data_IF_181035499377
#
_entry.id   IF_181035499377
#
_cell.length_a   1.000
_cell.length_b   1.000
_cell.length_c   1.000
_cell.angle_alpha   90.00
_cell.angle_beta   90.00
_cell.angle_gamma   90.00
#
_symmetry.space_group_name_H-M   'P 1'
#
loop_
_entity.id
_entity.type
_entity.pdbx_description
1 polymer ?
#
# COMPACT_ATOMS: atom_id res chain seq x y z
N UNK A 1 -15.36 10.32 0.70
CA UNK A 1 -14.58 10.75 1.56
C UNK A 1 -13.59 9.48 1.77
N UNK A 2 -12.39 9.12 1.58
CA UNK A 2 -11.41 7.87 1.45
C UNK A 2 -10.68 8.37 2.77
N UNK A 3 -10.52 9.24 3.50
CA UNK A 3 -9.79 9.59 4.51
C UNK A 3 -10.40 9.53 5.94
N UNK A 4 -10.35 9.40 7.03
CA UNK A 4 -11.33 9.20 8.36
C UNK A 4 -11.06 11.04 8.58
N UNK A 5 -11.73 11.26 9.94
CA UNK A 5 -11.54 12.86 10.37
C UNK A 5 -12.15 12.41 11.71
N UNK A 6 -10.79 13.14 12.60
CA UNK A 6 -10.94 13.09 14.18
C UNK A 6 -11.25 14.25 14.66
N UNK A 7 -11.72 14.26 15.69
CA UNK A 7 -12.16 15.21 16.85
C UNK A 7 -11.89 14.96 18.05
N UNK A 8 -10.89 15.42 19.16
CA UNK A 8 -10.11 15.35 20.56
C UNK A 8 -9.26 15.96 20.75
N UNK A 9 -8.27 15.54 21.31
CA UNK A 9 -6.92 16.21 22.14
C UNK A 9 -6.19 14.65 22.56
N UNK A 10 -4.87 15.58 22.13
CA UNK A 10 -3.69 14.37 22.96
C UNK A 10 -3.32 14.88 23.90
N UNK A 11 -2.48 14.36 24.84
CA UNK A 11 -1.69 15.31 25.78
C UNK A 11 0.01 14.42 25.48
N UNK A 12 0.77 15.45 25.43
CA UNK A 12 1.99 15.13 24.86
C UNK A 12 3.15 15.91 25.78
N UNK A 13 3.84 15.60 26.91
CA UNK A 13 5.06 16.37 26.95
C UNK A 13 4.46 17.61 28.24
N UNK A 14 3.07 17.13 28.90
CA UNK A 14 2.65 18.23 29.64
C UNK A 14 1.75 18.93 29.04
N UNK A 15 1.78 19.38 27.65
CA UNK A 15 0.54 19.90 26.91
C UNK A 15 -0.71 19.09 26.19
N UNK A 16 -1.23 19.46 26.57
CA UNK A 16 -2.38 19.12 25.63
C UNK A 16 -2.83 20.10 24.70
N UNK A 17 -3.29 18.94 23.28
CA UNK A 17 -3.36 19.64 21.77
C UNK A 17 -4.66 19.11 21.75
N UNK A 18 -5.16 20.00 21.07
CA UNK A 18 -6.66 20.27 20.79
C UNK A 18 -6.52 19.75 19.38
N UNK A 19 -7.58 19.03 18.92
CA UNK A 19 -7.73 19.34 17.16
C UNK A 19 -9.36 18.55 16.70
N UNK A 20 -9.83 19.16 15.84
CA UNK A 20 -11.25 19.31 15.53
C UNK A 20 -11.15 18.69 13.84
N UNK A 21 -11.81 17.93 13.36
CA UNK A 21 -11.60 17.47 12.13
C UNK A 21 -10.64 17.03 11.23
N UNK A 22 -9.69 16.68 12.28
CA UNK A 22 -8.16 16.29 11.35
C UNK A 22 -7.91 15.11 11.09
N UNK A 23 -7.62 15.18 9.43
CA UNK A 23 -7.10 13.92 9.08
C UNK A 23 -6.72 13.26 9.70
N UNK A 24 -7.35 11.51 9.48
CA UNK A 24 -7.17 10.42 10.61
C UNK A 24 -6.72 9.36 9.97
N UNK A 25 -6.10 8.75 10.08
CA UNK A 25 -5.82 6.97 9.51
C UNK A 25 -5.97 6.04 10.71
N UNK A 26 -6.98 4.62 10.32
CA UNK A 26 -6.87 3.82 11.45
C UNK A 26 -7.14 2.69 10.16
N UNK A 27 -6.09 1.56 10.74
CA UNK A 27 -6.13 0.55 10.00
C UNK A 27 -6.69 -0.93 11.15
N UNK A 28 -6.36 -2.10 10.90
CA UNK A 28 -6.69 -2.94 11.70
C UNK A 28 -6.13 -4.22 10.90
N UNK A 29 -5.22 -5.19 11.77
CA UNK A 29 -4.53 -6.28 10.86
C UNK A 29 -4.99 -7.54 12.07
N UNK A 30 -5.02 -8.32 11.39
CA UNK A 30 -5.73 -9.40 12.24
C UNK A 30 -4.68 -10.62 11.12
N UNK A 31 -4.46 -12.09 12.01
CA UNK A 31 -3.87 -13.29 11.53
C UNK A 31 -3.03 -13.41 12.71
N UNK A 32 -1.76 -14.71 12.31
CA UNK A 32 -1.20 -15.33 12.98
C UNK A 32 0.33 -14.33 13.22
N UNK A 33 0.24 -13.40 12.09
CA UNK A 33 1.94 -12.94 12.02
C UNK A 33 2.14 -11.86 10.60
N UNK A 34 2.56 -10.73 10.64
CA UNK A 34 2.91 -9.94 9.61
C UNK A 34 3.43 -10.95 8.44
N UNK A 35 3.74 -10.57 7.20
CA UNK A 35 4.65 -11.48 6.33
C UNK A 35 6.12 -11.37 6.96
N UNK A 36 6.46 -11.95 5.85
CA UNK A 36 8.10 -12.96 6.47
C UNK A 36 9.07 -11.19 6.34
N UNK A 37 8.54 -10.25 5.35
CA UNK A 37 9.57 -8.95 4.90
C UNK A 37 8.39 -8.05 4.18
N UNK A 38 7.73 -6.41 4.50
CA UNK A 38 6.66 -5.38 4.26
C UNK A 38 7.23 -4.43 4.36
N UNK A 39 6.92 -3.80 3.06
CA UNK A 39 6.81 -2.33 3.36
C UNK A 39 5.58 -1.90 3.01
N UNK A 40 5.08 -0.16 3.79
CA UNK A 40 3.81 0.35 3.72
C UNK A 40 4.42 1.52 3.37
N UNK A 41 3.32 2.58 2.86
CA UNK A 41 3.20 3.77 2.62
C UNK A 41 1.61 4.68 3.41
N UNK A 42 1.52 5.67 3.39
CA UNK A 42 0.44 6.15 3.61
C UNK A 42 0.23 7.18 4.04
N UNK A 43 -0.76 8.29 3.06
CA UNK A 43 -1.20 9.53 3.22
C UNK A 43 -2.49 10.19 3.37
N UNK A 44 -2.64 10.99 4.20
CA UNK A 44 -4.30 11.62 4.19
C UNK A 44 -3.63 13.18 3.80
N UNK A 45 -2.73 13.57 3.95
CA UNK A 45 -2.34 15.08 3.68
C UNK A 45 -1.50 15.44 2.28
N UNK A 46 -2.04 15.67 1.58
CA UNK A 46 -1.53 15.66 0.01
C UNK A 46 -2.21 17.16 -0.58
N UNK A 47 -1.48 17.41 -1.33
CA UNK A 47 -1.37 19.16 -2.23
C UNK A 47 -0.41 18.73 -3.23
N UNK A 48 -1.86 19.60 -4.36
CA UNK A 48 -0.77 20.00 -5.58
C UNK A 48 -1.93 21.01 -6.01
N UNK A 49 -1.04 21.42 -7.28
CA UNK A 49 -1.67 22.36 -8.56
C UNK A 49 -2.87 21.66 -9.42
N UNK A 50 -4.21 22.31 -9.11
CA UNK A 50 -5.23 21.15 -9.69
C UNK A 50 -5.81 20.33 -8.77
N UNK A 51 -5.41 19.49 -7.91
CA UNK A 51 -6.05 19.35 -6.95
C UNK A 51 -7.15 19.62 -6.00
N UNK A 52 -8.15 18.85 -6.32
CA UNK A 52 -9.51 19.39 -5.11
C UNK A 52 -10.09 18.39 -4.31
N UNK A 53 -10.20 19.00 -3.27
CA UNK A 53 -10.93 17.78 -2.09
C UNK A 53 -9.78 16.95 -1.30
N UNK A 54 -10.29 15.77 -1.20
CA UNK A 54 -9.76 14.91 0.25
C UNK A 54 -9.08 13.85 -0.97
N UNK A 55 -7.99 13.29 -0.46
CA UNK A 55 -7.27 12.50 -0.90
C UNK A 55 -6.64 11.73 -0.10
N UNK A 56 -6.73 10.13 0.03
CA UNK A 56 -6.51 9.25 0.58
C UNK A 56 -5.51 8.34 -0.23
N UNK A 57 -4.11 7.98 0.53
CA UNK A 57 -3.58 7.09 0.02
C UNK A 57 -3.18 6.13 0.86
N UNK A 58 -2.93 4.46 0.42
CA UNK A 58 -2.63 3.18 0.98
C UNK A 58 -1.87 2.59 -0.15
N UNK A 59 -0.66 1.99 0.19
CA UNK A 59 0.41 1.38 -0.58
C UNK A 59 1.11 0.51 0.58
N UNK A 60 1.53 -0.74 0.26
CA UNK A 60 1.43 -1.97 0.75
C UNK A 60 2.07 -2.48 -0.25
N UNK A 61 3.04 -3.65 0.46
CA UNK A 61 3.64 -4.85 -0.17
C UNK A 61 4.55 -6.08 0.83
N UNK A 62 4.59 -6.97 0.42
CA UNK A 62 4.32 -8.28 1.54
C UNK A 62 5.23 -9.41 0.76
N UNK A 63 5.73 -10.64 1.69
CA UNK A 63 6.18 -11.48 1.26
C UNK A 63 5.53 -12.67 1.94
N UNK A 64 4.33 -12.63 1.47
CA UNK A 64 3.50 -13.42 2.43
C UNK A 64 3.27 -14.88 2.42
N UNK A 65 2.74 -15.58 3.30
CA UNK A 65 2.85 -16.83 3.15
C UNK A 65 1.56 -17.69 2.60
N UNK A 66 1.30 -18.07 1.53
CA UNK A 66 -0.46 -18.57 1.07
C UNK A 66 -0.67 -19.87 2.03
N UNK A 67 -1.90 -19.45 2.36
CA UNK A 67 -2.53 -20.15 3.50
C UNK A 67 -3.04 -21.73 2.82
N UNK A 68 -2.87 -22.94 3.19
CA UNK A 68 -2.97 -24.56 3.07
C UNK A 68 -1.73 -24.68 2.07
N UNK A 69 -1.14 -23.87 1.58
CA UNK A 69 0.11 -24.76 0.93
C UNK A 69 1.37 -24.59 1.64
N UNK A 70 1.81 -26.02 2.47
CA UNK A 70 3.22 -25.63 3.53
C UNK A 70 4.14 -25.02 2.49
N UNK A 71 5.08 -24.04 3.24
CA UNK A 71 6.09 -23.34 2.42
C UNK A 71 5.71 -22.49 1.16
N UNK A 72 4.73 -21.74 0.65
CA UNK A 72 4.95 -21.26 -0.27
C UNK A 72 4.24 -19.79 -0.24
N UNK A 73 5.18 -19.40 -0.49
CA UNK A 73 5.47 -17.61 -0.57
C UNK A 73 5.35 -16.78 -1.92
N UNK A 74 4.74 -15.38 -1.38
CA UNK A 74 4.31 -14.87 -2.82
C UNK A 74 4.16 -13.12 -2.61
N UNK A 75 5.11 -12.87 -3.46
CA UNK A 75 5.20 -11.20 -3.31
C UNK A 75 3.46 -10.78 -3.12
N UNK A 76 2.89 -10.09 -3.23
CA UNK A 76 1.91 -9.31 -2.54
C UNK A 76 1.56 -7.75 -2.75
N UNK A 77 1.27 -7.03 -3.34
CA UNK A 77 1.41 -5.46 -3.35
C UNK A 77 -0.31 -4.76 -3.86
N UNK A 78 -0.19 -3.68 -3.35
CA UNK A 78 -1.20 -2.94 -3.44
C UNK A 78 -0.90 -1.13 -3.53
N UNK A 79 -1.46 -0.65 -4.35
CA UNK A 79 -1.99 0.81 -4.25
C UNK A 79 -2.94 1.22 -4.00
N UNK A 80 -3.93 1.65 -3.10
CA UNK A 80 -5.18 2.33 -3.14
C UNK A 80 -5.25 4.05 -3.46
N UNK A 81 -5.59 4.48 -4.26
CA UNK A 81 -6.26 6.09 -3.85
C UNK A 81 -7.60 6.53 -3.87
N UNK A 82 -7.97 7.22 -2.89
CA UNK A 82 -9.55 7.92 -2.84
C UNK A 82 -9.13 9.22 -3.46
N UNK A 83 -9.92 9.68 -4.25
CA UNK A 83 -9.71 11.04 -5.06
C UNK A 83 -11.04 11.08 -5.88
N UNK A 84 -11.99 12.74 -5.29
CA UNK A 84 -12.88 13.00 -6.37
C UNK A 84 -14.24 12.15 -6.56
N UNK A 85 -14.32 11.17 -5.38
CA UNK A 85 -15.62 10.46 -5.33
C UNK A 85 -15.69 9.50 -5.51
N UNK A 86 -13.91 8.63 -6.31
CA UNK A 86 -13.25 7.42 -7.27
C UNK A 86 -12.43 6.95 -6.16
N UNK A 87 -12.34 5.46 -6.03
CA UNK A 87 -11.05 4.33 -5.68
C UNK A 87 -10.49 3.65 -6.92
N UNK A 88 -9.26 4.67 -6.90
CA UNK A 88 -8.17 3.97 -8.13
C UNK A 88 -7.31 3.25 -7.33
N UNK A 89 -7.78 1.83 -7.49
CA UNK A 89 -7.61 0.63 -7.59
C UNK A 89 -6.39 0.03 -8.30
N UNK A 90 -4.89 -0.25 -7.36
CA UNK A 90 -4.13 -1.09 -7.92
C UNK A 90 -3.74 -2.40 -7.80
N UNK A 91 -3.80 -3.67 -8.01
CA UNK A 91 -3.89 -5.02 -7.69
C UNK A 91 -3.39 -5.95 -8.27
N UNK A 92 -2.72 -7.16 -7.90
CA UNK A 92 -2.50 -7.88 -9.35
C UNK A 92 -3.71 -8.36 -10.06
N UNK A 93 -4.94 -8.87 -9.46
CA UNK A 93 -6.02 -8.95 -10.27
C UNK A 93 -6.79 -8.49 -11.75
N UNK A 94 -5.99 -7.25 -11.32
CA UNK A 94 -6.56 -6.36 -12.33
C UNK A 94 -5.53 -5.49 -12.76
N UNK A 95 -4.43 -5.99 -12.82
CA UNK A 95 -3.24 -4.83 -13.80
C UNK A 95 -1.60 -5.63 -12.76
N UNK A 96 -0.49 -5.06 -12.62
CA UNK A 96 0.35 -4.91 -12.03
C UNK A 96 0.82 -3.72 -10.86
N UNK A 97 1.90 -4.38 -9.67
CA UNK A 97 2.25 -3.00 -8.79
C UNK A 97 3.76 -3.96 -8.79
N UNK A 98 4.75 -2.28 -9.33
CA UNK A 98 6.06 -2.74 -8.98
C UNK A 98 6.65 -2.27 -7.85
N UNK A 99 7.71 -2.95 -7.13
CA UNK A 99 7.83 -1.32 -5.97
C UNK A 99 9.50 -1.97 -6.17
N UNK A 100 10.33 -0.86 -5.66
CA UNK A 100 11.41 -0.76 -5.42
C UNK A 100 11.69 0.16 -4.27
N UNK A 101 12.03 -0.90 -3.12
CA UNK A 101 12.02 -0.43 -1.18
C UNK A 101 13.65 -0.42 -1.31
N UNK A 102 14.19 0.24 -0.38
CA UNK A 102 15.57 -0.22 -0.31
C UNK A 102 15.66 -0.52 1.75
N UNK A 103 16.66 -0.92 1.96
CA UNK A 103 16.73 -1.06 3.59
C UNK A 103 16.04 -0.26 4.74
N UNK A 104 15.94 1.07 4.35
CA UNK A 104 15.37 2.33 4.80
C UNK A 104 15.67 3.61 3.95
N UNK A 105 14.71 4.50 3.91
CA UNK A 105 15.01 5.78 3.38
C UNK A 105 14.40 6.10 1.81
N UNK A 106 13.94 5.15 1.09
CA UNK A 106 13.32 5.10 0.01
C UNK A 106 12.26 4.16 -0.14
N UNK A 107 11.56 4.43 -0.62
CA UNK A 107 10.35 3.54 -1.03
C UNK A 107 9.76 4.27 -2.46
N UNK A 108 10.11 3.18 -3.83
CA UNK A 108 8.71 3.81 -4.73
C UNK A 108 8.06 2.15 -5.47
N UNK A 109 6.82 3.03 -5.81
CA UNK A 109 6.10 1.91 -6.39
C UNK A 109 5.61 2.42 -7.85
N UNK A 110 5.30 1.55 -8.73
CA UNK A 110 4.27 2.41 -10.21
C UNK A 110 3.29 0.87 -10.52
N UNK A 111 2.26 1.35 -11.00
CA UNK A 111 1.66 0.18 -11.13
C UNK A 111 0.78 0.50 -12.39
N UNK A 112 -0.12 -0.49 -13.65
CA UNK A 112 -0.80 -0.46 -14.44
C UNK A 112 -2.43 -1.32 -14.10
N UNK A 113 -3.33 -0.51 -14.29
CA UNK A 113 -4.83 -1.24 -13.83
C UNK A 113 -5.76 -1.51 -15.74
N UNK A 114 -4.71 -1.29 -16.43
CA UNK A 114 -5.27 -1.27 -17.77
C UNK A 114 -6.14 0.01 -18.21
N UNK A 115 -6.73 0.93 -17.17
CA UNK A 115 -6.96 2.18 -17.39
C UNK A 115 -6.65 3.09 -16.80
N UNK A 116 -5.71 3.40 -15.72
CA UNK A 116 -5.08 4.50 -14.77
C UNK A 116 -3.72 3.49 -14.80
N UNK A 117 -2.79 4.51 -14.74
CA UNK A 117 -1.19 4.32 -14.58
C UNK A 117 -1.12 5.09 -13.18
N UNK A 118 0.08 4.79 -12.41
CA UNK A 118 -0.04 5.61 -11.03
C UNK A 118 1.69 5.44 -10.88
N UNK A 119 2.45 6.39 -10.30
CA UNK A 119 3.40 6.67 -9.36
C UNK A 119 3.77 7.09 -8.09
N UNK A 120 4.38 6.39 -7.21
CA UNK A 120 4.68 6.74 -5.74
C UNK A 120 5.58 6.50 -5.65
N UNK A 121 6.33 7.68 -5.19
CA UNK A 121 8.30 7.87 -4.44
C UNK A 121 7.78 8.59 -3.44
N UNK A 122 8.28 8.05 -2.25
CA UNK A 122 8.43 8.55 -1.00
C UNK A 122 9.92 8.40 -0.32
N UNK A 123 10.53 9.33 0.47
CA UNK A 123 11.85 9.29 0.85
C UNK A 123 11.65 9.92 2.10
N UNK A 124 12.59 9.40 3.43
CA UNK A 124 13.03 10.30 4.51
C UNK A 124 14.39 10.18 4.79
N UNK A 125 15.16 10.97 5.12
CA UNK A 125 15.96 11.37 6.41
C UNK A 125 15.87 11.26 8.10
N UNK A 126 14.55 10.86 8.30
CA UNK A 126 14.42 10.48 9.86
C UNK A 126 15.02 9.13 10.00
N UNK A 127 15.39 8.48 11.15
CA UNK A 127 16.26 7.50 11.20
C UNK A 127 15.56 6.37 11.85
N UNK A 128 13.57 6.97 11.90
CA UNK A 128 12.57 5.97 12.03
C UNK A 128 12.78 5.79 13.72
N UNK A 129 12.01 4.94 14.03
CA UNK A 129 11.34 4.59 15.27
C UNK A 129 10.99 2.75 14.80
N UNK A 130 11.74 2.17 15.57
CA UNK A 130 11.98 0.71 15.78
C UNK A 130 10.41 0.60 16.59
N UNK A 131 9.61 -0.39 16.33
CA UNK A 131 8.43 -0.50 16.71
C UNK A 131 8.43 -2.75 16.65
N UNK A 132 7.75 -3.18 17.72
CA UNK A 132 7.48 -4.13 17.91
C UNK A 132 6.08 -4.59 17.05
N UNK A 133 6.31 -5.96 16.15
CA UNK A 133 5.40 -6.55 15.54
C UNK A 133 5.21 -7.95 15.50
N UNK A 134 4.11 -8.51 15.51
CA UNK A 134 3.67 -10.33 15.57
C UNK A 134 4.42 -10.31 14.34
N UNK A 135 5.18 -11.93 14.66
CA UNK A 135 6.20 -12.59 13.65
C UNK A 135 5.74 -13.71 13.93
N UNK A 136 5.74 -14.88 12.86
CA UNK A 136 5.59 -16.52 12.71
C UNK A 136 6.57 -16.94 14.03
N UNK A 137 7.42 -16.43 13.93
CA UNK A 137 8.93 -17.08 14.23
C UNK A 137 9.10 -16.97 15.85
N UNK A 138 9.15 -15.55 16.18
CA UNK A 138 9.30 -14.80 17.35
C UNK A 138 8.08 -14.50 18.25
N UNK A 139 6.94 -14.07 17.49
CA UNK A 139 6.26 -13.85 18.45
C UNK A 139 6.27 -12.02 18.51
N UNK A 140 5.45 -11.95 19.48
CA UNK A 140 5.95 -9.80 19.92
C UNK A 140 7.32 -9.71 19.71
N UNK A 141 8.43 -9.35 18.23
CA UNK A 141 9.74 -9.14 18.49
C UNK A 141 9.68 -7.31 18.06
N UNK A 142 10.74 -6.53 18.09
CA UNK A 142 11.10 -5.52 17.06
C UNK A 142 11.45 -5.92 15.35
N UNK A 143 10.74 -6.07 14.99
CA UNK A 143 10.70 -6.64 13.62
C UNK A 143 10.24 -5.37 12.44
N UNK A 144 9.95 -4.45 12.93
CA UNK A 144 9.58 -3.17 12.14
C UNK A 144 9.74 -1.95 12.72
N UNK A 145 9.83 -0.92 11.52
CA UNK A 145 10.75 0.38 11.80
C UNK A 145 9.69 1.38 10.54
N UNK A 146 9.20 2.49 11.37
CA UNK A 146 8.06 3.28 10.69
C UNK A 146 8.60 5.17 11.13
N UNK A 147 8.22 5.57 10.44
CA UNK A 147 8.04 6.98 10.28
C UNK A 147 7.08 7.78 9.96
N UNK A 148 6.00 9.20 10.73
CA UNK A 148 5.53 9.99 9.92
C UNK A 148 6.15 11.33 9.12
N UNK A 149 7.25 11.24 9.28
CA UNK A 149 8.21 12.15 8.68
C UNK A 149 8.58 12.10 7.07
N UNK A 150 7.98 11.40 6.31
CA UNK A 150 7.99 11.14 4.90
C UNK A 150 7.56 12.12 3.83
N UNK A 151 8.65 12.64 2.87
CA UNK A 151 8.38 13.46 1.86
C UNK A 151 7.78 12.71 0.75
N UNK A 152 6.58 12.55 0.20
CA UNK A 152 6.18 12.33 -0.68
C UNK A 152 5.23 12.68 -2.21
N UNK A 153 5.55 12.14 -3.64
CA UNK A 153 4.74 12.60 -4.36
C UNK A 153 4.26 11.18 -4.71
N UNK A 154 2.81 12.03 -5.67
CA UNK A 154 2.10 10.96 -6.12
C UNK A 154 1.27 11.74 -7.20
N UNK A 155 1.29 10.42 -8.10
CA UNK A 155 0.76 10.76 -10.05
C UNK A 155 0.58 9.81 -10.40
N UNK A 156 -0.98 10.12 -10.60
CA UNK A 156 -2.07 9.36 -11.61
C UNK A 156 -2.33 9.87 -12.58
N UNK A 157 -2.24 8.84 -14.22
CA UNK A 157 -2.34 9.05 -15.39
C UNK A 157 -3.85 8.62 -15.63
N UNK A 158 -4.50 8.72 -16.99
CA UNK A 158 -5.31 8.11 -17.73
C UNK A 158 -4.25 7.00 -18.47
N UNK A 159 -4.34 5.98 -18.71
CA UNK A 159 -3.56 4.57 -19.49
C UNK A 159 -3.79 4.86 -20.98
N UNK A 160 -2.83 5.47 -21.84
CA UNK A 160 -3.52 5.34 -23.41
C UNK A 160 -3.55 3.98 -23.93
N UNK A 161 -4.51 3.91 -25.35
CA UNK A 161 -4.40 2.64 -25.63
C UNK A 161 -2.97 1.96 -26.06
N UNK A 162 -2.14 2.33 -26.30
CA UNK A 162 -0.09 1.92 -26.55
C UNK A 162 0.12 1.88 -25.41
N UNK A 163 -0.49 1.80 -23.99
CA UNK A 163 0.05 2.00 -22.53
C UNK A 163 1.08 2.92 -22.29
N UNK A 164 0.88 4.23 -22.47
CA UNK A 164 2.07 5.50 -22.55
C UNK A 164 0.64 5.53 -21.47
N UNK A 165 1.83 7.35 -20.41
CA UNK A 165 0.65 8.08 -20.01
C UNK A 165 0.17 8.66 -20.41
N UNK A 166 -1.09 9.15 -20.60
CA UNK A 166 -2.07 10.19 -21.18
C UNK A 166 -2.32 11.25 -20.46
N UNK A 167 -3.72 11.66 -20.43
CA UNK A 167 -3.71 13.08 -19.17
C UNK A 167 -3.65 12.78 -17.89
N UNK A 168 -2.96 13.94 -17.17
CA UNK A 168 -2.55 13.70 -15.76
C UNK A 168 -3.85 13.86 -15.02
N UNK A 169 -3.92 13.27 -14.06
CA UNK A 169 -5.59 13.13 -13.08
C UNK A 169 -4.89 13.66 -11.41
N UNK A 170 -3.71 13.23 -11.59
CA UNK A 170 -3.51 13.64 -9.80
C UNK A 170 -1.97 13.56 -10.05
N UNK A 171 -0.99 15.21 -8.98
CA UNK A 171 0.07 15.36 -9.03
C UNK A 171 0.47 16.13 -7.98
N UNK A 172 0.49 15.56 -7.04
CA UNK A 172 0.47 15.81 -5.24
C UNK A 172 1.53 15.72 -4.55
N UNK A 173 1.95 16.17 -3.95
CA UNK A 173 2.65 15.84 -2.80
C UNK A 173 2.51 16.26 -1.27
N UNK A 174 3.43 15.66 -0.49
CA UNK A 174 3.19 15.90 1.43
C UNK A 174 4.42 15.98 2.22
N UNK A 175 4.58 15.84 3.14
CA UNK A 175 5.81 15.97 3.67
C UNK A 175 5.61 15.49 5.18
N UNK A 176 4.35 14.88 5.34
CA UNK A 176 3.58 14.04 6.19
C UNK A 176 3.11 12.93 5.72
N UNK A 177 4.05 11.69 4.83
CA UNK A 177 4.16 10.84 4.96
C UNK A 177 4.46 9.81 6.05
N UNK A 178 3.46 8.51 5.99
CA UNK A 178 4.13 7.49 7.06
C UNK A 178 4.49 6.71 6.19
N UNK A 179 5.26 6.04 6.57
CA UNK A 179 6.53 5.14 5.90
C UNK A 179 7.01 4.00 6.79
N UNK A 180 6.83 2.68 6.02
CA UNK A 180 7.23 1.76 7.28
C UNK A 180 8.16 0.45 6.15
N UNK A 181 8.72 0.00 7.28
CA UNK A 181 9.76 -1.60 6.69
C UNK A 181 9.67 -2.18 8.08
N UNK A 182 8.81 -3.15 7.63
CA UNK A 182 9.11 -4.40 8.42
C UNK A 182 9.63 -6.29 8.00
N UNK A 183 10.16 -6.93 9.17
CA UNK A 183 10.14 -8.46 8.77
C UNK A 183 11.96 -8.52 8.19
N UNK A 184 11.84 -9.29 7.61
CA UNK A 184 13.47 -8.96 6.91
C UNK A 184 13.94 -10.24 7.51
N UNK A 185 15.51 -10.43 6.88
CA UNK A 185 16.46 -9.32 7.22
C UNK A 185 16.39 -8.39 5.75
N UNK A 186 16.42 -7.51 5.85
CA UNK A 186 17.15 -6.27 5.04
C UNK A 186 18.29 -5.09 4.46
N UNK A 187 19.05 -6.74 3.76
CA UNK A 187 19.92 -6.74 3.47
C UNK A 187 20.72 -6.06 1.86
N UNK A 188 19.44 -5.51 1.53
CA UNK A 188 19.97 -5.04 -0.20
C UNK A 188 18.12 -4.58 -0.46
N UNK A 189 18.10 -3.22 -1.38
CA UNK A 189 16.84 -3.37 -2.27
C UNK A 189 16.03 -4.14 -2.79
N UNK A 190 15.05 -4.04 -1.96
CA UNK A 190 13.81 -4.98 -2.51
C UNK A 190 13.00 -4.42 -3.64
N UNK A 191 13.28 -5.46 -5.07
CA UNK A 191 12.80 -4.96 -6.43
C UNK A 191 12.00 -6.02 -6.56
N UNK A 192 10.65 -5.58 -6.76
CA UNK A 192 8.95 -6.99 -7.10
C UNK A 192 8.47 -6.28 -7.82
N UNK A 193 7.66 -7.08 -8.49
CA UNK A 193 6.86 -6.93 -9.49
C UNK A 193 5.25 -8.27 -8.64
N UNK A 194 4.33 -7.57 -8.69
CA UNK A 194 3.36 -8.42 -8.24
C UNK A 194 3.25 -9.62 -9.55
N UNK A 195 3.43 -11.05 -9.52
CA UNK A 195 2.85 -12.03 -10.04
C UNK A 195 1.11 -11.85 -10.15
N UNK A 196 0.38 -12.06 -10.87
CA UNK A 196 -0.80 -12.89 -11.48
C UNK A 196 -0.32 -14.04 -10.79
N UNK A 197 -1.48 -14.52 -9.42
CA UNK A 197 -1.34 -15.73 -9.26
C UNK A 197 -1.61 -16.51 -10.45
N UNK A 198 -0.65 -17.82 -10.67
CA UNK A 198 -1.16 -18.70 -12.31
C UNK A 198 -2.94 -18.57 -12.26
N UNK A 199 -3.78 -17.73 -12.83
CA UNK A 199 -5.00 -18.69 -13.34
C UNK A 199 -4.43 -20.03 -13.74
N UNK A 200 -5.23 -20.71 -12.82
CA UNK A 200 -5.12 -22.50 -13.96
C UNK A 200 -6.17 -22.08 -14.90
N UNK A 201 -5.61 -21.59 -16.38
CA UNK A 201 -6.44 -21.42 -17.62
C UNK A 201 -6.57 -22.37 -17.89
N UNK A 202 -7.70 -22.51 -18.49
CA UNK A 202 -8.35 -23.92 -18.56
C UNK A 202 -7.20 -24.35 -19.51
N UNK A 203 -6.92 -25.88 -19.68
CA UNK A 203 -6.84 -26.94 -20.62
C UNK A 203 -8.15 -26.99 -21.89
N UNK A 204 -9.31 -26.15 -21.59
CA UNK A 204 -10.80 -26.47 -22.25
C UNK A 204 -10.97 -24.78 -22.05
N UNK A 205 -11.07 -24.27 -23.52
CA UNK A 205 -11.41 -23.06 -23.70
C UNK A 205 -12.54 -22.61 -23.81
N UNK A 206 -13.07 -22.07 -22.31
CA UNK A 206 -14.56 -21.19 -21.86
C UNK A 206 -14.06 -20.21 -21.31
N UNK A 207 -14.94 -19.40 -21.27
CA UNK A 207 -14.77 -18.16 -20.43
C UNK A 207 -14.82 -18.24 -18.81
N UNK A 208 -13.49 -18.33 -18.35
CA UNK A 208 -13.28 -18.38 -16.90
C UNK A 208 -13.84 -17.47 -15.86
N UNK A 209 -14.97 -17.18 -15.21
CA UNK A 209 -15.33 -16.76 -14.75
C UNK A 209 -14.62 -16.07 -13.39
N UNK A 210 -13.99 -15.50 -13.33
CA UNK A 210 -12.75 -14.68 -12.56
C UNK A 210 -13.51 -13.64 -11.45
N UNK A 211 -14.80 -13.60 -11.48
CA UNK A 211 -15.00 -13.14 -10.61
C UNK A 211 -15.99 -14.16 -9.46
N UNK A 212 -16.76 -15.21 -9.78
CA UNK A 212 -16.74 -15.99 -9.16
C UNK A 212 -16.11 -17.15 -9.10
N UNK A 213 -14.71 -16.91 -9.14
CA UNK A 213 -13.52 -17.98 -8.50
C UNK A 213 -12.99 -17.26 -7.17
N UNK A 214 -12.85 -15.74 -7.51
CA UNK A 214 -12.26 -14.86 -6.36
C UNK A 214 -13.81 -14.87 -5.35
N UNK A 215 -15.06 -14.99 -5.50
CA UNK A 215 -16.08 -14.97 -4.40
C UNK A 215 -16.24 -16.14 -4.03
N UNK A 216 -15.96 -17.39 -4.82
CA UNK A 216 -15.76 -18.55 -4.15
C UNK A 216 -14.91 -19.27 -3.33
N UNK A 217 -13.42 -18.43 -3.73
CA UNK A 217 -12.39 -18.82 -2.91
C UNK A 217 -11.93 -17.16 -1.87
N UNK A 218 -12.52 -17.61 -0.63
CA UNK A 218 -12.33 -16.00 -0.32
C UNK A 218 -10.48 -15.93 0.14
N UNK A 219 -10.09 -16.67 0.26
CA UNK A 219 -8.82 -17.07 0.43
C UNK A 219 -7.88 -15.88 -0.24
N UNK A 220 -7.99 -15.23 -1.37
CA UNK A 220 -8.10 -14.13 -2.26
C UNK A 220 -7.54 -13.04 -2.57
N UNK A 221 -8.99 -12.44 -1.89
CA UNK A 221 -9.51 -11.43 -1.73
C UNK A 221 -9.00 -11.38 0.09
N UNK A 222 -8.25 -9.98 0.67
CA UNK A 222 -7.97 -9.94 1.54
C UNK A 222 -9.70 -9.18 1.96
N UNK A 223 -10.13 -10.11 3.40
CA UNK A 223 -11.55 -9.12 3.75
C UNK A 223 -11.45 -7.43 4.07
N UNK A 224 -11.84 -6.81 3.71
CA UNK A 224 -12.19 -5.45 3.90
C UNK A 224 -11.98 -5.02 2.02
N UNK A 225 -11.56 -5.41 1.24
CA UNK A 225 -11.64 -5.19 -0.32
C UNK A 225 -13.07 -5.26 -0.87
#
# INVERSE_FOLDING_TARGET
MGGGLSTGWIEWDGERIEFENAPSYSEKNWGGGFPRKWFWVQCNVLEGEGASGEIALTAAGGLRQIPGITETFENAALIGVHYGGKFYEFVPWNGFVNWEVTPWGYWFMSADNGSYLVELEAKTDDPGTPLRAPTSEAGLSQACKDTCFGILTLKIWERRYDGSKGKIILDVSSDMAALEVGGGPWFSTWKGKTTMPPVIGPALGLPVDLDGIFNAVPLFKPPGL
#
